data_IF_417584146725
#
_entry.id   IF_417584146725
#
_cell.length_a   1.000
_cell.length_b   1.000
_cell.length_c   1.000
_cell.angle_alpha   90.00
_cell.angle_beta   90.00
_cell.angle_gamma   90.00
#
_symmetry.space_group_name_H-M   'P 1'
#
loop_
_entity.id
_entity.type
_entity.pdbx_description
1 polymer ?
#
# COMPACT_ATOMS: atom_id res chain seq x y z
N UNK A 1 -8.48 67.25 34.68
CA UNK A 1 -9.54 66.13 35.07
C UNK A 1 -9.83 65.57 33.79
N UNK A 2 -9.18 64.35 34.05
CA UNK A 2 -9.28 63.10 32.84
C UNK A 2 -10.58 62.49 32.85
N UNK A 3 -10.52 62.08 31.73
CA UNK A 3 -11.99 61.19 31.59
C UNK A 3 -11.48 60.50 29.78
N UNK A 4 -10.91 59.59 30.10
CA UNK A 4 -10.64 58.62 28.96
C UNK A 4 -12.00 57.96 28.17
N UNK A 5 -12.15 57.51 26.68
CA UNK A 5 -12.73 56.75 25.96
C UNK A 5 -12.27 56.12 25.44
N UNK A 6 -12.44 54.87 24.97
CA UNK A 6 -11.28 54.21 23.87
C UNK A 6 -11.46 54.03 22.65
N UNK A 7 -10.43 53.93 22.23
CA UNK A 7 -10.61 53.81 20.49
C UNK A 7 -11.30 51.88 20.24
N UNK A 8 -11.84 51.92 19.57
CA UNK A 8 -12.53 50.80 19.09
C UNK A 8 -13.09 50.61 17.70
N UNK A 9 -12.02 50.33 17.02
CA UNK A 9 -12.60 49.13 15.30
C UNK A 9 -14.04 49.90 14.61
N UNK A 10 -13.49 51.05 13.69
CA UNK A 10 -14.25 50.96 12.23
C UNK A 10 -13.67 49.78 11.45
N UNK A 11 -13.96 48.81 11.66
CA UNK A 11 -14.04 47.61 10.30
C UNK A 11 -14.78 47.71 9.54
N UNK A 12 -14.98 48.52 8.54
CA UNK A 12 -15.66 48.51 7.10
C UNK A 12 -15.50 47.24 6.58
N UNK A 13 -16.86 46.51 6.92
CA UNK A 13 -17.25 45.17 6.84
C UNK A 13 -18.05 45.28 4.91
N UNK A 14 -17.01 45.14 4.24
CA UNK A 14 -17.18 44.96 2.82
C UNK A 14 -17.63 43.47 2.52
N UNK A 15 -19.03 43.13 2.56
CA UNK A 15 -19.67 42.06 1.69
C UNK A 15 -19.53 41.98 0.57
N UNK A 16 -17.92 41.08 0.13
CA UNK A 16 -18.02 40.29 -0.47
C UNK A 16 -19.29 39.65 -1.52
N UNK A 17 -20.02 40.50 -2.37
CA UNK A 17 -20.79 39.61 -3.15
C UNK A 17 -19.90 38.24 -4.05
N UNK A 18 -19.86 37.13 -3.00
CA UNK A 18 -19.21 35.95 -3.77
C UNK A 18 -20.71 35.53 -4.50
N UNK A 19 -20.72 35.23 -5.71
CA UNK A 19 -21.57 35.01 -6.40
C UNK A 19 -21.37 33.65 -6.08
N UNK A 20 -22.86 32.81 -5.80
CA UNK A 20 -23.26 31.63 -5.86
C UNK A 20 -22.67 30.70 -6.42
N UNK A 21 -21.51 30.18 -6.99
CA UNK A 21 -21.17 29.32 -7.94
C UNK A 21 -22.42 27.85 -7.58
N UNK A 22 -23.20 27.47 -8.11
CA UNK A 22 -24.06 26.43 -8.30
C UNK A 22 -22.90 25.43 -8.36
N UNK A 23 -21.93 24.49 -7.19
CA UNK A 23 -21.60 23.15 -7.46
C UNK A 23 -22.55 22.23 -8.33
N UNK A 24 -22.20 22.10 -9.13
CA UNK A 24 -23.26 21.16 -9.58
C UNK A 24 -22.59 19.96 -9.69
N UNK A 25 -23.62 19.14 -9.14
CA UNK A 25 -23.43 17.68 -8.22
C UNK A 25 -22.40 16.97 -9.45
N UNK A 26 -21.61 16.25 -8.80
CA UNK A 26 -20.69 15.23 -10.02
C UNK A 26 -21.60 14.58 -10.24
N UNK A 27 -21.50 13.83 -11.71
CA UNK A 27 -21.98 13.10 -12.41
C UNK A 27 -22.04 11.74 -11.76
N UNK A 28 -23.32 10.67 -11.71
CA UNK A 28 -23.27 9.80 -10.99
C UNK A 28 -23.48 8.42 -11.61
N UNK A 29 -23.32 7.30 -11.56
CA UNK A 29 -23.70 5.64 -12.10
C UNK A 29 -25.05 5.93 -12.02
N UNK A 30 -26.02 4.91 -12.52
CA UNK A 30 -27.06 4.59 -12.03
C UNK A 30 -26.70 3.15 -10.65
N UNK A 31 -27.54 3.34 -9.95
CA UNK A 31 -27.41 2.16 -9.07
C UNK A 31 -27.38 0.36 -9.40
N UNK A 32 -28.45 0.20 -10.57
CA UNK A 32 -28.08 -0.99 -11.53
C UNK A 32 -26.53 -1.08 -11.97
N UNK A 33 -26.35 -0.06 -12.93
CA UNK A 33 -24.83 -0.24 -13.96
C UNK A 33 -23.64 0.13 -12.87
N UNK A 34 -23.98 0.49 -11.37
CA UNK A 34 -22.69 0.45 -11.22
C UNK A 34 -22.42 -0.69 -10.11
N UNK A 35 -23.88 -1.45 -9.92
CA UNK A 35 -24.28 -3.03 -9.76
C UNK A 35 -23.12 -4.23 -10.97
N UNK A 36 -23.82 -3.68 -12.24
CA UNK A 36 -23.25 -4.42 -13.00
C UNK A 36 -21.14 -4.30 -12.86
N UNK A 37 -21.12 -3.00 -13.20
CA UNK A 37 -19.58 -2.63 -13.19
C UNK A 37 -19.40 -3.22 -11.70
N UNK A 38 -19.51 -3.58 -10.63
CA UNK A 38 -19.09 -3.70 -9.61
C UNK A 38 -18.55 -5.65 -9.43
N UNK A 39 -20.05 -6.00 -10.25
CA UNK A 39 -19.65 -7.83 -9.96
C UNK A 39 -18.42 -8.01 -11.18
N UNK A 40 -18.74 -7.46 -12.54
CA UNK A 40 -18.07 -8.11 -13.58
C UNK A 40 -16.64 -7.28 -13.78
N UNK A 41 -17.01 -6.25 -13.44
CA UNK A 41 -15.52 -5.46 -13.79
C UNK A 41 -14.88 -5.42 -13.27
N UNK A 42 -14.78 -4.89 -11.84
CA UNK A 42 -14.18 -4.50 -10.70
C UNK A 42 -12.78 -5.05 -10.20
N UNK A 43 -13.10 -5.78 -10.49
CA UNK A 43 -12.04 -7.28 -10.15
C UNK A 43 -10.51 -6.66 -11.30
N UNK A 44 -10.74 -7.05 -12.27
CA UNK A 44 -9.77 -6.06 -12.67
C UNK A 44 -9.46 -4.91 -12.95
N UNK A 45 -10.93 -3.89 -13.21
CA UNK A 45 -10.58 -2.74 -13.79
C UNK A 45 -11.43 -1.43 -12.17
N UNK A 46 -10.50 -1.86 -10.73
CA UNK A 46 -10.91 -0.61 -10.25
C UNK A 46 -9.22 -0.92 -9.07
N UNK A 47 -9.91 0.36 -8.31
CA UNK A 47 -8.47 0.52 -7.24
C UNK A 47 -7.16 1.22 -8.16
N UNK A 48 -6.39 0.45 -7.77
CA UNK A 48 -5.10 1.78 -7.87
C UNK A 48 -4.17 1.45 -9.07
N UNK A 49 -4.72 -0.03 -9.22
CA UNK A 49 -3.72 -0.12 -10.47
C UNK A 49 -4.28 -1.14 -11.39
N UNK A 50 -5.32 -0.81 -11.66
CA UNK A 50 -6.45 -1.36 -12.73
C UNK A 50 -5.57 -1.81 -14.37
N UNK A 51 -5.70 -3.00 -14.90
CA UNK A 51 -5.94 -3.54 -16.04
C UNK A 51 -5.70 -2.67 -17.15
N UNK A 52 -5.18 -2.15 -18.36
CA UNK A 52 -5.00 -1.29 -19.18
C UNK A 52 -4.96 0.03 -18.80
N UNK A 53 -4.69 0.09 -17.27
CA UNK A 53 -5.17 2.11 -16.45
C UNK A 53 -6.59 1.89 -16.68
N UNK A 54 -7.73 1.01 -16.53
CA UNK A 54 -8.81 1.82 -16.70
C UNK A 54 -9.71 1.25 -15.52
N UNK A 55 -10.09 2.40 -14.82
CA UNK A 55 -11.12 2.67 -13.76
C UNK A 55 -12.08 2.48 -13.78
N UNK A 56 -13.10 1.53 -13.68
CA UNK A 56 -14.30 1.45 -13.68
C UNK A 56 -15.54 1.60 -13.01
N UNK A 57 -14.85 1.85 -11.55
CA UNK A 57 -15.48 1.97 -10.47
C UNK A 57 -16.24 3.06 -10.24
N UNK A 58 -17.22 3.01 -9.26
CA UNK A 58 -18.03 4.18 -9.53
C UNK A 58 -17.40 5.98 -9.26
N UNK A 59 -16.74 5.81 -8.59
CA UNK A 59 -15.88 7.10 -7.92
C UNK A 59 -14.71 7.70 -9.18
N UNK A 60 -14.48 6.35 -10.10
CA UNK A 60 -13.87 7.05 -11.04
C UNK A 60 -14.16 6.99 -12.46
N UNK A 61 -14.79 6.26 -13.07
CA UNK A 61 -15.34 5.88 -14.27
C UNK A 61 -15.65 7.35 -14.93
N UNK A 62 -16.05 8.67 -14.76
CA UNK A 62 -16.18 9.48 -15.19
C UNK A 62 -14.76 10.17 -15.83
N UNK A 63 -13.80 10.45 -14.96
CA UNK A 63 -12.33 10.29 -14.94
C UNK A 63 -11.44 9.56 -16.26
N UNK A 64 -11.71 8.36 -15.89
CA UNK A 64 -11.35 7.80 -16.25
C UNK A 64 -11.38 6.85 -17.76
N UNK A 65 -12.73 7.40 -17.65
CA UNK A 65 -13.24 6.15 -19.05
C UNK A 65 -14.14 6.96 -20.15
N UNK A 66 -15.34 8.07 -19.16
CA UNK A 66 -16.68 8.92 -20.02
C UNK A 66 -15.90 10.15 -20.56
N UNK A 67 -15.64 9.79 -22.31
CA UNK A 67 -15.17 11.18 -22.98
C UNK A 67 -13.44 10.99 -22.91
N UNK A 68 -12.81 9.45 -22.55
CA UNK A 68 -11.52 9.38 -23.09
C UNK A 68 -11.26 8.63 -24.37
N UNK A 69 -10.48 8.56 -24.81
CA UNK A 69 -9.88 7.92 -26.11
C UNK A 69 -9.42 6.48 -25.23
N UNK A 70 -9.93 5.56 -26.71
CA UNK A 70 -9.55 3.90 -26.01
C UNK A 70 -7.92 4.05 -26.56
N UNK A 71 -7.47 2.98 -25.66
CA UNK A 71 -5.93 2.92 -25.87
C UNK A 71 -5.82 1.55 -27.01
N UNK A 72 -6.64 0.95 -26.87
CA UNK A 72 -6.32 -0.26 -28.13
C UNK A 72 -7.27 0.51 -29.30
N UNK A 73 -7.91 0.86 -29.57
CA UNK A 73 -8.59 1.55 -31.00
C UNK A 73 -8.38 3.01 -30.51
N UNK A 74 -7.51 3.74 -30.78
CA UNK A 74 -7.31 5.39 -30.95
C UNK A 74 -8.51 6.02 -31.83
N UNK A 75 -8.93 5.57 -32.34
CA UNK A 75 -9.86 6.56 -33.46
C UNK A 75 -11.55 6.16 -32.51
N UNK A 76 -11.47 5.47 -31.53
CA UNK A 76 -12.95 5.45 -30.96
C UNK A 76 -12.40 5.85 -29.38
N UNK A 77 -13.54 6.28 -28.14
CA UNK A 77 -14.00 6.59 -27.26
C UNK A 77 -13.84 5.36 -26.19
N UNK A 78 -13.66 5.15 -25.04
CA UNK A 78 -13.72 4.29 -24.28
C UNK A 78 -15.43 3.89 -24.30
N UNK A 79 -15.88 5.49 -23.42
CA UNK A 79 -17.40 5.39 -23.33
C UNK A 79 -17.45 6.72 -24.38
N UNK A 80 -18.03 7.04 -25.16
CA UNK A 80 -18.61 8.22 -25.75
C UNK A 80 -20.04 8.63 -25.50
N UNK A 81 -19.90 10.08 -24.94
CA UNK A 81 -21.36 10.47 -24.35
C UNK A 81 -22.25 10.42 -25.16
N UNK A 82 -23.33 9.93 -24.86
CA UNK A 82 -24.99 9.85 -25.72
C UNK A 82 -24.82 8.99 -26.79
N UNK A 83 -23.61 8.25 -27.30
CA UNK A 83 -23.47 7.29 -28.44
C UNK A 83 -22.50 6.04 -27.77
N UNK A 84 -23.51 5.18 -27.27
CA UNK A 84 -23.32 3.53 -27.41
C UNK A 84 -22.85 2.97 -27.87
N UNK A 85 -23.42 3.36 -29.58
CA UNK A 85 -22.75 2.90 -30.65
C UNK A 85 -21.09 3.18 -31.10
N UNK A 86 -20.96 4.53 -30.85
CA UNK A 86 -19.54 4.67 -30.63
C UNK A 86 -18.73 4.61 -29.43
N UNK A 87 -19.13 3.76 -28.40
CA UNK A 87 -18.17 3.59 -27.94
C UNK A 87 -17.69 2.11 -27.24
N UNK A 88 -16.56 2.06 -27.33
CA UNK A 88 -15.70 0.71 -27.36
C UNK A 88 -15.97 0.11 -26.23
N UNK A 89 -16.02 0.57 -25.08
CA UNK A 89 -16.73 -0.20 -24.17
C UNK A 89 -17.77 -1.24 -24.81
N UNK A 90 -18.57 -1.01 -25.07
CA UNK A 90 -19.66 -1.52 -25.94
C UNK A 90 -19.51 -2.49 -26.97
N UNK A 91 -18.89 -2.22 -27.45
CA UNK A 91 -17.99 -3.49 -28.64
C UNK A 91 -17.71 -4.32 -28.17
N UNK A 92 -16.52 -4.39 -26.84
CA UNK A 92 -15.73 -5.15 -25.80
C UNK A 92 -16.93 -6.06 -24.93
N UNK A 93 -18.07 -5.37 -24.62
CA UNK A 93 -18.95 -6.43 -23.99
C UNK A 93 -20.05 -7.40 -24.67
N UNK A 94 -20.37 -6.29 -25.98
CA UNK A 94 -21.36 -7.39 -27.08
C UNK A 94 -20.49 -8.57 -27.75
N UNK A 95 -19.33 -8.79 -27.56
CA UNK A 95 -18.51 -9.70 -28.37
C UNK A 95 -18.22 -8.76 -29.66
N UNK A 96 -18.16 -8.33 -30.08
CA UNK A 96 -18.40 -7.51 -31.31
C UNK A 96 -17.18 -8.19 -32.42
N UNK A 97 -16.95 -8.08 -33.74
CA UNK A 97 -15.62 -8.39 -34.14
C UNK A 97 -15.02 -7.14 -34.64
N UNK A 98 -13.94 -7.43 -34.97
CA UNK A 98 -12.54 -6.16 -34.86
C UNK A 98 -12.27 -5.52 -33.66
N UNK A 99 -13.26 -5.92 -32.52
CA UNK A 99 -12.20 -5.46 -31.21
C UNK A 99 -10.96 -5.96 -30.86
N UNK A 100 -10.11 -4.87 -30.20
CA UNK A 100 -8.37 -5.63 -30.12
C UNK A 100 -8.05 -6.39 -28.68
N UNK A 101 -7.35 -7.29 -28.64
CA UNK A 101 -7.56 -8.42 -27.27
C UNK A 101 -8.35 -8.62 -27.05
N UNK A 102 -8.71 -9.57 -26.11
CA UNK A 102 -9.98 -10.21 -25.74
C UNK A 102 -11.12 -9.67 -25.06
N UNK A 103 -12.24 -9.90 -25.31
CA UNK A 103 -13.79 -9.37 -25.12
C UNK A 103 -13.51 -9.97 -23.43
N UNK A 104 -15.09 -8.66 -23.12
CA UNK A 104 -15.10 -8.48 -21.50
C UNK A 104 -16.22 -9.15 -21.31
N UNK A 105 -16.35 -9.86 -20.51
CA UNK A 105 -15.77 -9.66 -19.35
C UNK A 105 -14.53 -11.03 -19.35
N UNK A 106 -13.21 -10.89 -18.93
CA UNK A 106 -12.50 -12.11 -19.46
C UNK A 106 -12.56 -12.66 -18.88
N UNK A 107 -12.40 -13.96 -19.87
CA UNK A 107 -12.48 -15.80 -19.17
C UNK A 107 -13.60 -15.58 -18.77
N UNK A 108 -14.73 -15.05 -18.81
CA UNK A 108 -16.29 -15.19 -18.79
C UNK A 108 -17.33 -15.44 -19.86
N UNK A 109 -18.48 -15.68 -19.51
CA UNK A 109 -19.51 -15.80 -20.45
C UNK A 109 -19.61 -14.09 -20.68
N UNK A 110 -20.34 -13.72 -21.94
CA UNK A 110 -21.05 -13.04 -22.00
C UNK A 110 -21.88 -11.97 -21.50
N UNK A 111 -22.06 -10.68 -21.35
CA UNK A 111 -22.88 -10.05 -20.15
C UNK A 111 -24.18 -10.40 -20.34
N UNK A 112 -25.37 -10.30 -19.58
CA UNK A 112 -26.67 -10.79 -20.16
C UNK A 112 -27.14 -9.43 -21.03
N UNK A 113 -27.80 -10.14 -21.70
CA UNK A 113 -28.54 -9.00 -22.90
C UNK A 113 -28.99 -8.04 -22.14
N UNK A 114 -29.55 -8.04 -20.78
CA UNK A 114 -30.30 -7.07 -20.44
C UNK A 114 -29.67 -5.91 -19.52
N UNK A 115 -28.24 -6.43 -19.03
CA UNK A 115 -27.28 -5.61 -18.66
C UNK A 115 -26.52 -5.39 -19.01
N UNK A 116 -25.99 -5.28 -20.57
CA UNK A 116 -25.76 -4.99 -21.73
C UNK A 116 -26.71 -3.71 -22.21
N UNK A 117 -27.97 -3.99 -21.93
CA UNK A 117 -28.72 -2.82 -22.24
C UNK A 117 -29.11 -1.73 -21.33
N UNK A 118 -28.94 -1.86 -20.23
CA UNK A 118 -28.57 -1.27 -19.02
C UNK A 118 -27.51 0.34 -18.84
N UNK A 119 -26.57 -0.91 -19.41
CA UNK A 119 -25.01 -0.06 -19.85
C UNK A 119 -24.78 0.62 -21.03
N UNK A 120 -26.16 0.34 -21.90
CA UNK A 120 -26.02 1.16 -23.09
C UNK A 120 -27.22 2.20 -23.15
N UNK A 121 -28.32 2.37 -22.21
CA UNK A 121 -28.84 2.92 -21.52
C UNK A 121 -28.66 4.62 -21.04
N UNK A 122 -27.81 4.48 -19.69
CA UNK A 122 -26.81 4.99 -19.53
C UNK A 122 -26.05 5.55 -20.03
N UNK A 123 -24.90 5.31 -21.05
CA UNK A 123 -24.21 5.73 -21.85
C UNK A 123 -25.41 6.75 -22.83
N UNK A 124 -26.55 6.40 -23.28
CA UNK A 124 -27.07 7.16 -23.87
C UNK A 124 -27.76 8.11 -23.06
N UNK A 125 -27.74 7.98 -22.07
CA UNK A 125 -28.11 9.25 -20.82
C UNK A 125 -27.11 10.42 -20.93
N UNK A 126 -25.77 9.70 -20.82
CA UNK A 126 -24.64 11.00 -20.94
C UNK A 126 -24.60 11.92 -22.22
N UNK A 127 -23.74 13.02 -21.61
CA UNK A 127 -23.87 14.40 -22.35
C UNK A 127 -22.41 14.77 -21.98
N UNK A 128 -21.96 15.54 -23.14
CA UNK A 128 -20.61 16.44 -22.99
C UNK A 128 -20.31 17.24 -21.74
N UNK A 129 -21.10 17.40 -20.54
CA UNK A 129 -21.23 18.14 -19.42
C UNK A 129 -20.96 17.21 -18.64
N UNK A 130 -20.76 15.32 -18.72
CA UNK A 130 -20.55 14.95 -17.83
C UNK A 130 -19.33 14.09 -17.97
N UNK A 131 -18.13 14.52 -18.88
CA UNK A 131 -17.24 14.16 -19.10
C UNK A 131 -16.27 15.17 -18.04
N UNK A 132 -15.57 14.96 -17.28
CA UNK A 132 -14.69 15.69 -16.30
C UNK A 132 -13.37 15.77 -16.96
N UNK A 133 -13.06 16.98 -16.59
CA UNK A 133 -11.97 17.83 -16.85
C UNK A 133 -10.87 16.78 -16.78
N UNK A 134 -9.83 16.78 -18.01
CA UNK A 134 -8.50 16.70 -17.70
C UNK A 134 -8.06 17.39 -16.59
N UNK A 135 -7.35 15.74 -15.68
CA UNK A 135 -6.70 16.30 -14.42
C UNK A 135 -5.41 14.98 -14.30
N UNK A 136 -4.37 15.58 -13.88
CA UNK A 136 -3.39 14.76 -14.20
C UNK A 136 -3.69 12.97 -13.24
N UNK A 137 -3.95 12.40 -14.03
CA UNK A 137 -4.45 10.95 -13.08
C UNK A 137 -3.31 11.31 -11.89
N UNK A 138 -3.64 10.46 -11.20
CA UNK A 138 -2.67 9.57 -9.96
C UNK A 138 -2.28 7.98 -10.12
N UNK A 139 -0.61 8.40 -10.10
CA UNK A 139 -0.17 7.15 -10.75
C UNK A 139 0.46 6.36 -9.17
N UNK A 140 -0.01 4.81 -9.22
CA UNK A 140 0.28 3.90 -8.22
C UNK A 140 1.32 3.52 -8.12
N UNK A 141 2.46 3.51 -7.93
CA UNK A 141 4.06 3.17 -7.54
C UNK A 141 3.76 1.34 -7.62
N UNK A 142 3.20 0.94 -6.19
CA UNK A 142 2.65 0.11 -5.61
C UNK A 142 1.07 -0.59 -4.90
N UNK A 143 1.19 -1.50 -5.06
CA UNK A 143 -0.14 -2.37 -4.55
C UNK A 143 0.13 -1.69 -2.88
N UNK A 144 0.41 -2.25 -2.58
CA UNK A 144 0.96 -2.72 -0.92
C UNK A 144 1.25 -1.18 -0.20
N UNK A 145 1.30 -1.23 1.12
CA UNK A 145 1.50 -0.35 1.90
C UNK A 145 3.29 -0.52 2.09
N UNK A 146 3.50 -2.08 2.40
CA UNK A 146 5.01 -2.24 1.96
C UNK A 146 5.64 -3.35 0.79
N UNK A 147 6.55 -3.03 0.67
CA UNK A 147 7.33 -4.01 -0.08
C UNK A 147 6.62 -5.34 -0.28
N UNK A 148 7.87 -5.67 0.91
CA UNK A 148 7.32 -6.57 2.10
C UNK A 148 7.93 -6.02 3.11
N UNK A 149 9.21 -5.28 3.89
CA UNK A 149 9.83 -5.00 4.53
C UNK A 149 9.36 -3.12 4.47
N UNK A 150 10.02 -3.02 3.31
CA UNK A 150 10.30 -1.58 2.89
C UNK A 150 9.13 -0.50 2.75
N UNK A 151 8.27 0.31 3.43
CA UNK A 151 7.19 1.02 3.13
C UNK A 151 7.26 1.89 1.78
N UNK A 152 6.29 2.00 1.26
CA UNK A 152 5.59 2.63 0.25
C UNK A 152 5.23 4.22 0.14
N UNK A 153 4.86 4.82 -0.59
CA UNK A 153 4.34 6.41 -0.04
C UNK A 153 3.13 6.52 0.14
N UNK A 154 2.48 4.87 -0.13
CA UNK A 154 1.01 4.79 -0.05
C UNK A 154 0.27 5.51 1.23
N UNK A 155 -1.26 6.04 0.56
CA UNK A 155 -1.68 6.66 1.92
C UNK A 155 -3.14 6.20 1.51
N UNK A 156 -3.89 5.95 2.17
CA UNK A 156 -5.35 5.90 2.59
C UNK A 156 -6.41 6.99 1.96
N UNK A 157 -7.53 7.00 1.75
CA UNK A 157 -8.92 8.03 1.32
C UNK A 157 -9.05 8.59 2.50
N UNK A 158 -9.49 9.71 2.96
CA UNK A 158 -9.83 10.23 4.03
C UNK A 158 -11.37 9.62 4.61
N UNK A 159 -11.43 8.73 5.76
CA UNK A 159 -12.43 8.22 6.61
C UNK A 159 -12.35 6.42 6.25
N UNK A 160 -11.37 6.13 5.30
CA UNK A 160 -11.40 4.99 5.03
C UNK A 160 -10.08 4.35 6.58
N UNK A 161 -10.81 2.87 6.56
CA UNK A 161 -9.36 2.14 7.07
C UNK A 161 -8.56 0.92 6.84
N UNK A 162 -7.46 0.75 7.34
CA UNK A 162 -6.28 -0.06 6.77
C UNK A 162 -7.03 -1.12 7.95
N UNK A 163 -7.14 -2.46 7.75
CA UNK A 163 -6.64 -3.55 8.08
C UNK A 163 -5.62 -4.80 7.62
N UNK A 164 -4.46 -4.68 8.70
CA UNK A 164 -3.33 -5.71 8.07
C UNK A 164 -3.27 -7.04 9.16
N UNK A 165 -3.25 -8.13 8.10
CA UNK A 165 -2.22 -8.99 9.42
C UNK A 165 -0.82 -9.45 8.63
N UNK A 166 -0.15 -9.98 9.27
CA UNK A 166 1.15 -10.06 8.68
C UNK A 166 1.61 -11.61 9.25
N UNK A 167 2.03 -12.47 8.66
CA UNK A 167 2.56 -13.68 9.42
C UNK A 167 3.79 -14.10 8.81
N UNK A 168 4.49 -14.74 9.97
CA UNK A 168 6.08 -15.55 9.50
C UNK A 168 6.41 -16.63 10.13
N UNK A 169 6.66 -17.68 9.10
CA UNK A 169 6.90 -18.78 10.05
C UNK A 169 8.15 -18.46 10.29
N UNK A 170 8.75 -19.18 11.60
CA UNK A 170 9.89 -19.52 11.92
C UNK A 170 10.73 -19.94 11.18
N UNK A 171 9.91 -21.20 11.19
CA UNK A 171 10.88 -22.71 10.32
C UNK A 171 11.91 -21.93 9.10
N UNK A 172 13.18 -22.44 8.68
CA UNK A 172 13.91 -22.09 7.11
C UNK A 172 12.81 -23.00 6.52
N UNK A 173 12.70 -22.28 4.96
CA UNK A 173 11.82 -23.72 4.18
C UNK A 173 12.47 -24.79 3.62
N UNK A 174 13.85 -24.83 3.67
CA UNK A 174 15.11 -25.74 3.23
C UNK A 174 15.22 -27.05 4.61
N UNK A 175 14.57 -26.56 5.45
CA UNK A 175 15.17 -27.41 6.89
C UNK A 175 16.13 -26.40 7.51
N UNK A 176 16.74 -25.31 7.07
CA UNK A 176 18.36 -25.10 7.78
C UNK A 176 19.53 -26.67 7.95
N UNK A 177 19.93 -26.55 8.77
CA UNK A 177 21.33 -27.26 9.13
C UNK A 177 21.04 -28.49 9.43
N UNK A 178 19.92 -28.94 10.73
CA UNK A 178 19.53 -29.96 11.19
C UNK A 178 18.14 -30.53 10.68
N UNK A 179 17.38 -30.32 9.56
CA UNK A 179 16.66 -30.93 8.96
C UNK A 179 16.15 -30.63 7.92
N UNK A 180 15.56 -31.68 6.89
CA UNK A 180 15.39 -31.34 5.29
C UNK A 180 13.95 -30.12 5.08
N UNK A 181 13.56 -30.02 3.64
CA UNK A 181 12.70 -29.31 3.96
C UNK A 181 11.21 -29.76 3.69
N UNK A 182 11.32 -31.56 3.66
CA UNK A 182 9.83 -32.40 3.92
C UNK A 182 9.69 -32.53 5.85
N UNK A 183 10.75 -32.20 6.35
CA UNK A 183 10.71 -32.07 7.77
C UNK A 183 9.72 -31.32 8.17
N UNK A 184 9.81 -29.93 7.53
CA UNK A 184 9.38 -29.33 8.26
C UNK A 184 8.04 -28.51 7.47
N UNK A 185 7.80 -29.02 6.48
CA UNK A 185 6.61 -28.95 5.48
C UNK A 185 6.98 -27.63 4.65
N UNK A 186 8.00 -27.70 4.33
CA UNK A 186 8.47 -26.32 3.90
C UNK A 186 8.28 -24.99 4.47
N UNK A 187 8.40 -25.12 5.51
CA UNK A 187 8.59 -23.88 6.51
C UNK A 187 7.30 -23.74 7.10
N UNK A 188 6.11 -24.67 6.81
CA UNK A 188 4.95 -24.16 6.91
C UNK A 188 4.49 -24.89 8.36
N UNK A 189 5.12 -25.64 9.15
CA UNK A 189 5.07 -26.96 9.73
C UNK A 189 5.91 -25.97 11.06
N UNK A 190 5.77 -25.01 11.86
CA UNK A 190 6.30 -24.63 13.04
C UNK A 190 5.48 -23.52 13.78
N UNK A 191 5.96 -22.80 14.90
CA UNK A 191 5.91 -21.67 15.43
C UNK A 191 5.71 -20.22 14.17
N UNK A 192 5.55 -19.48 14.45
CA UNK A 192 5.07 -18.30 13.65
C UNK A 192 4.79 -16.82 14.32
N UNK A 193 5.89 -15.68 13.87
CA UNK A 193 5.61 -14.64 14.21
C UNK A 193 4.20 -13.50 13.88
N UNK A 194 3.36 -12.88 14.65
CA UNK A 194 2.28 -12.34 13.92
C UNK A 194 1.95 -10.91 14.58
N UNK A 195 1.78 -10.26 13.21
CA UNK A 195 1.51 -8.36 13.28
C UNK A 195 -0.32 -8.25 13.03
N UNK A 196 -0.97 -8.00 13.50
CA UNK A 196 -2.30 -7.41 13.72
C UNK A 196 -2.13 -5.99 13.63
N UNK A 197 -2.82 -5.17 12.83
CA UNK A 197 -2.42 -3.88 12.65
C UNK A 197 -3.87 -3.16 12.24
N UNK A 198 -4.46 -2.29 12.99
CA UNK A 198 -5.17 -1.25 11.99
C UNK A 198 -4.86 0.18 12.39
N UNK A 199 -5.42 0.41 11.03
CA UNK A 199 -5.02 2.33 10.38
C UNK A 199 -6.29 2.54 9.85
N UNK A 200 -6.14 3.93 10.43
CA UNK A 200 -7.43 5.17 9.95
C UNK A 200 -6.85 6.42 9.29
N UNK A 201 -6.89 7.03 8.11
CA UNK A 201 -6.78 7.99 7.57
C UNK A 201 -7.84 9.33 7.85
N UNK A 202 -7.38 9.72 8.61
CA UNK A 202 -8.02 11.23 9.03
C UNK A 202 -8.40 12.67 7.86
N UNK A 203 -7.14 12.10 6.74
CA UNK A 203 -7.65 12.79 5.61
C UNK A 203 -6.50 12.07 4.50
N UNK A 204 -6.71 12.79 3.26
CA UNK A 204 -6.59 11.75 1.93
C UNK A 204 -5.07 11.91 2.05
N UNK A 205 -3.80 12.51 2.83
CA UNK A 205 -2.56 12.79 3.08
C UNK A 205 -1.77 12.30 4.42
N UNK A 206 -2.78 11.63 5.11
CA UNK A 206 -2.24 11.17 6.78
C UNK A 206 -2.38 9.86 7.16
N UNK A 207 -2.01 8.69 7.05
CA UNK A 207 -2.10 7.30 7.78
C UNK A 207 -1.70 7.12 8.97
N UNK A 208 -2.84 7.13 9.84
CA UNK A 208 -1.90 6.70 11.06
C UNK A 208 -2.53 4.60 11.07
N UNK A 209 -1.78 4.29 11.94
CA UNK A 209 -1.77 2.67 12.16
C UNK A 209 -1.20 2.41 13.41
N UNK A 210 -2.01 1.57 14.42
CA UNK A 210 -1.95 0.75 15.89
C UNK A 210 -1.96 -0.67 15.26
N UNK A 211 -0.28 -0.99 15.69
CA UNK A 211 -0.26 -2.39 15.56
C UNK A 211 0.27 -3.52 16.50
N UNK A 212 0.63 -4.82 16.79
CA UNK A 212 0.82 -5.24 17.69
C UNK A 212 1.68 -6.61 17.02
N UNK A 213 2.94 -6.86 17.49
CA UNK A 213 3.39 -8.11 17.08
C UNK A 213 3.45 -9.76 18.22
N UNK A 214 3.51 -10.28 18.42
CA UNK A 214 3.97 -10.77 19.32
C UNK A 214 5.02 -11.31 19.70
N UNK A 215 6.00 -11.08 18.42
CA UNK A 215 7.90 -10.80 18.84
C UNK A 215 8.02 -9.72 19.56
N UNK A 216 8.15 -10.12 21.50
CA UNK A 216 8.61 -8.68 22.28
C UNK A 216 7.66 -8.21 22.71
N UNK A 217 6.14 -8.87 22.63
CA UNK A 217 5.39 -7.88 22.53
C UNK A 217 4.82 -6.81 22.30
N UNK A 218 5.50 -6.55 21.01
CA UNK A 218 5.59 -5.23 20.44
C UNK A 218 4.55 -4.66 19.39
N UNK A 219 4.36 -3.41 20.51
CA UNK A 219 3.19 -2.56 20.61
C UNK A 219 3.95 -1.48 19.18
N UNK A 220 3.51 -1.21 17.87
CA UNK A 220 3.83 -0.57 17.06
C UNK A 220 2.88 0.82 16.54
N UNK A 221 3.07 2.40 17.22
CA UNK A 221 2.43 3.23 16.33
C UNK A 221 2.85 3.64 15.21
N UNK A 222 2.32 3.96 14.05
CA UNK A 222 2.97 4.50 12.99
C UNK A 222 1.94 5.63 12.40
N UNK A 223 2.94 6.82 11.54
CA UNK A 223 2.46 7.86 11.47
C UNK A 223 3.07 8.10 10.15
N UNK A 224 2.23 7.73 8.88
CA UNK A 224 2.62 8.23 7.66
C UNK A 224 2.18 9.37 7.02
N UNK A 225 2.66 10.50 6.91
CA UNK A 225 2.56 11.99 5.80
C UNK A 225 2.82 11.96 4.58
N UNK A 226 2.08 11.76 3.21
CA UNK A 226 2.04 11.82 2.08
C UNK A 226 2.82 13.31 1.72
N UNK A 227 3.51 13.69 0.96
CA UNK A 227 3.96 15.47 0.82
C UNK A 227 3.71 15.38 -0.84
N UNK A 228 3.79 14.35 -1.41
CA UNK A 228 3.38 14.17 -2.87
C UNK A 228 3.27 12.92 -3.19
N UNK A 229 2.30 12.87 -4.46
CA UNK A 229 1.59 12.09 -5.13
C UNK A 229 2.22 12.24 -6.40
N UNK A 230 2.49 11.59 -7.02
CA UNK A 230 2.81 10.98 -8.79
C UNK A 230 1.80 10.98 -9.24
N UNK A 231 1.66 11.84 -10.43
CA UNK A 231 0.92 12.09 -11.55
C UNK A 231 1.31 11.91 -12.47
N UNK A 232 0.87 11.37 -13.69
CA UNK A 232 0.85 11.58 -15.10
C UNK A 232 1.18 12.86 -15.46
N UNK A 233 2.34 13.20 -16.06
CA UNK A 233 2.70 14.39 -16.59
C UNK A 233 3.26 15.45 -16.04
N UNK A 234 2.86 15.52 -14.34
CA UNK A 234 3.09 16.70 -13.73
C UNK A 234 3.95 16.33 -12.79
N UNK A 235 3.55 15.79 -11.52
CA UNK A 235 4.43 15.11 -10.65
C UNK A 235 5.01 13.35 -10.87
N UNK A 236 6.55 13.62 -11.01
CA UNK A 236 7.41 12.41 -11.13
C UNK A 236 7.36 11.39 -10.37
N UNK A 237 7.43 11.66 -9.14
CA UNK A 237 7.48 10.64 -8.21
C UNK A 237 6.56 11.47 -6.92
N UNK A 238 6.27 10.32 -6.19
CA UNK A 238 5.53 10.21 -4.52
C UNK A 238 6.41 10.30 -3.98
N UNK A 239 6.17 11.41 -2.59
CA UNK A 239 7.44 11.51 -1.33
C UNK A 239 6.58 11.05 -0.34
N UNK A 240 6.59 10.26 0.34
CA UNK A 240 6.22 10.30 2.28
C UNK A 240 7.02 10.12 3.38
N UNK A 241 6.72 10.74 4.56
CA UNK A 241 7.67 10.24 5.81
C UNK A 241 7.12 9.53 6.52
N UNK A 242 7.63 8.71 7.29
CA UNK A 242 6.69 7.78 8.47
C UNK A 242 7.74 7.75 9.43
N UNK A 243 6.82 8.38 10.33
CA UNK A 243 7.70 7.93 11.93
C UNK A 243 6.57 6.95 12.43
N UNK A 244 7.78 6.00 14.03
CA UNK A 244 7.22 4.85 14.10
C UNK A 244 7.56 5.11 15.73
N UNK A 245 6.75 5.03 16.68
CA UNK A 245 6.91 4.66 18.09
C UNK A 245 6.93 3.20 18.15
N UNK A 246 7.80 2.60 18.43
CA UNK A 246 7.52 0.96 19.27
C UNK A 246 7.51 0.67 20.31
N UNK A 247 7.18 0.20 21.28
CA UNK A 247 7.02 -0.35 22.68
C UNK A 247 7.04 -1.90 22.94
N UNK A 248 8.05 -2.07 23.06
CA UNK A 248 8.55 -3.39 23.47
C UNK A 248 7.75 -3.86 24.93
N UNK A 249 6.45 -4.12 25.08
CA UNK A 249 5.97 -4.63 26.13
C UNK A 249 5.62 -5.80 26.72
N UNK A 250 7.16 -6.48 26.55
CA UNK A 250 7.15 -8.35 27.24
C UNK A 250 7.81 -7.67 28.57
N UNK A 251 7.03 -8.56 29.29
CA UNK A 251 8.03 -8.58 30.84
C UNK A 251 9.33 -9.28 30.83
N UNK A 252 10.35 -8.59 31.68
CA UNK A 252 11.59 -8.97 31.64
C UNK A 252 11.82 -9.01 33.26
N UNK A 253 11.78 -10.23 34.21
CA UNK A 253 11.95 -10.29 35.72
C UNK A 253 10.96 -9.24 36.10
N UNK A 254 11.12 -8.30 36.94
CA UNK A 254 10.66 -7.70 37.62
C UNK A 254 10.40 -6.26 37.52
N UNK A 255 11.32 -5.81 36.09
CA UNK A 255 11.41 -4.75 35.34
C UNK A 255 9.79 -3.89 35.19
N UNK A 256 9.96 -2.63 35.05
CA UNK A 256 8.99 -1.73 34.47
C UNK A 256 8.92 -2.03 32.98
N UNK A 257 7.53 -2.13 32.60
CA UNK A 257 7.35 -2.53 31.28
C UNK A 257 7.26 -0.82 30.54
N UNK A 258 7.62 0.14 30.94
CA UNK A 258 7.44 1.56 30.46
C UNK A 258 8.34 1.95 31.20
N UNK A 259 10.27 1.45 30.87
CA UNK A 259 11.36 1.60 30.96
C UNK A 259 11.96 2.50 29.52
N UNK A 260 12.79 3.40 29.80
CA UNK A 260 12.96 4.21 28.33
C UNK A 260 13.47 3.22 27.37
N UNK A 261 14.57 2.17 27.59
CA UNK A 261 14.91 1.22 27.07
C UNK A 261 14.08 0.45 26.36
N UNK A 262 12.70 0.33 26.13
CA UNK A 262 12.06 -0.52 25.52
C UNK A 262 11.33 -0.03 24.53
N UNK A 263 11.42 1.53 24.68
CA UNK A 263 10.69 2.64 23.51
C UNK A 263 12.21 2.83 22.60
N UNK A 264 11.28 2.45 21.41
CA UNK A 264 11.84 2.60 19.95
C UNK A 264 11.52 3.59 18.93
N UNK A 265 12.44 4.34 18.35
CA UNK A 265 11.91 5.61 17.37
C UNK A 265 12.67 5.45 16.19
N UNK A 266 11.89 5.13 15.01
CA UNK A 266 12.37 5.79 13.61
C UNK A 266 11.35 6.81 12.93
N UNK A 267 12.59 7.09 11.80
CA UNK A 267 12.05 7.91 10.46
C UNK A 267 12.28 7.77 9.63
N UNK A 268 11.50 7.20 8.30
CA UNK A 268 11.70 7.01 7.36
C UNK A 268 11.39 8.02 6.19
N UNK A 269 12.18 8.17 5.51
CA UNK A 269 11.67 9.06 4.08
C UNK A 269 11.82 8.27 2.89
N UNK A 270 10.46 8.15 2.18
CA UNK A 270 10.10 7.79 1.52
C UNK A 270 9.96 8.20 0.26
N UNK A 271 10.55 7.54 -0.83
CA UNK A 271 10.06 7.79 -2.27
C UNK A 271 10.04 6.57 -3.16
N UNK A 272 8.79 6.83 -3.43
CA UNK A 272 8.85 5.82 -5.07
C UNK A 272 7.99 6.44 -6.14
N UNK A 273 8.33 5.70 -7.05
CA UNK A 273 8.05 5.94 -8.41
C UNK A 273 7.77 4.62 -9.70
N UNK A 274 7.10 4.79 -10.34
CA UNK A 274 6.61 3.98 -11.14
C UNK A 274 7.12 4.27 -12.62
N UNK A 275 8.28 3.69 -12.92
CA UNK A 275 9.22 3.84 -13.82
C UNK A 275 8.67 3.58 -15.19
N UNK A 276 7.70 2.58 -15.11
CA UNK A 276 6.77 2.18 -16.52
C UNK A 276 5.63 2.11 -15.77
N UNK A 277 4.43 1.53 -17.20
CA UNK A 277 3.33 1.02 -16.42
C UNK A 277 3.33 -0.51 -15.60
N UNK A 278 4.73 -1.51 -15.61
CA UNK A 278 4.91 -2.42 -15.16
C UNK A 278 5.89 -2.26 -14.19
N UNK A 279 6.67 -1.26 -14.20
CA UNK A 279 7.89 -1.92 -12.83
C UNK A 279 8.00 -0.44 -12.31
N UNK A 280 8.25 -0.33 -10.75
CA UNK A 280 8.36 -0.12 -9.75
C UNK A 280 9.16 0.07 -9.06
N UNK A 281 9.81 1.65 -8.51
CA UNK A 281 11.12 1.53 -7.45
C UNK A 281 10.77 1.95 -5.84
N UNK A 282 11.26 1.87 -5.40
CA UNK A 282 11.27 2.23 -3.68
C UNK A 282 12.40 2.41 -3.09
N UNK A 283 12.63 4.10 -2.80
CA UNK A 283 14.09 4.00 -2.22
C UNK A 283 13.66 4.88 -0.89
N UNK A 284 13.86 4.73 0.46
CA UNK A 284 13.52 4.65 1.88
C UNK A 284 15.11 4.72 2.77
N UNK A 285 15.65 6.01 2.66
CA UNK A 285 16.57 6.18 3.91
C UNK A 285 15.64 6.35 5.45
N UNK A 286 16.26 5.84 6.01
CA UNK A 286 15.86 5.85 7.66
C UNK A 286 16.68 5.67 8.73
N UNK A 287 16.27 6.14 9.61
CA UNK A 287 16.98 6.62 11.08
C UNK A 287 16.37 5.48 12.19
N UNK A 288 16.80 4.38 12.81
CA UNK A 288 16.19 3.61 14.26
C UNK A 288 17.05 4.25 15.50
N UNK A 289 16.30 4.82 16.54
CA UNK A 289 17.05 5.39 17.98
C UNK A 289 16.77 3.89 18.89
N UNK A 290 17.44 3.71 19.48
CA UNK A 290 17.37 3.36 20.88
C UNK A 290 17.35 1.48 20.41
N UNK A 291 17.95 1.32 19.37
CA UNK A 291 17.64 -0.03 18.76
C UNK A 291 17.57 -1.49 19.65
N UNK A 292 18.59 -1.27 20.35
CA UNK A 292 18.81 -2.56 21.14
C UNK A 292 18.50 -2.24 22.60
N UNK A 293 17.75 -3.14 23.13
CA UNK A 293 17.36 -3.00 24.92
C UNK A 293 17.72 -3.24 25.82
N UNK A 294 19.20 -3.82 25.49
CA UNK A 294 20.10 -4.75 26.59
C UNK A 294 21.00 -3.58 26.21
N UNK A 295 21.61 -2.71 25.68
CA UNK A 295 22.64 -1.92 25.72
C UNK A 295 22.07 -0.10 25.66
N UNK A 296 22.38 0.43 27.20
CA UNK A 296 23.02 1.96 27.20
C UNK A 296 23.45 2.39 26.48
N UNK A 297 23.20 4.06 25.87
CA UNK A 297 23.67 4.57 25.19
C UNK A 297 23.88 4.04 23.37
N UNK A 298 23.80 3.15 22.87
CA UNK A 298 23.67 2.58 21.20
C UNK A 298 23.53 3.82 20.36
N UNK A 299 24.35 3.50 19.45
CA UNK A 299 24.35 4.07 18.29
C UNK A 299 23.08 4.16 17.76
N UNK A 300 22.46 5.39 16.85
CA UNK A 300 21.47 5.47 15.40
C UNK A 300 21.82 4.38 14.50
N UNK A 301 20.97 3.39 14.76
CA UNK A 301 20.95 2.96 13.15
C UNK A 301 20.47 3.66 12.24
N UNK A 302 21.32 3.49 11.20
CA UNK A 302 21.23 4.16 9.42
C UNK A 302 20.89 2.91 8.48
N UNK A 303 20.01 3.27 7.86
CA UNK A 303 18.98 2.17 6.92
C UNK A 303 18.70 2.63 5.69
N UNK A 304 19.08 2.35 4.56
CA UNK A 304 18.41 2.42 3.25
C UNK A 304 17.48 1.03 2.50
N UNK A 305 16.25 1.27 2.70
CA UNK A 305 15.37 0.38 2.05
C UNK A 305 15.51 0.72 0.31
N UNK A 306 14.81 -0.26 -0.23
CA UNK A 306 15.51 -0.51 -1.76
C UNK A 306 14.11 -1.18 -2.01
N UNK A 307 12.78 -1.41 -2.86
CA UNK A 307 12.22 -2.09 -3.00
C UNK A 307 11.84 -1.88 -4.50
N UNK A 308 11.51 -2.92 -5.17
CA UNK A 308 10.69 -3.21 -6.67
C UNK A 308 10.24 -4.05 -6.55
N UNK A 309 9.39 -3.49 -7.62
CA UNK A 309 7.92 -4.14 -8.27
C UNK A 309 7.66 -4.76 -9.50
N UNK A 310 7.08 -5.63 -9.83
CA UNK A 310 7.14 -5.68 -11.47
C UNK A 310 5.72 -6.31 -12.03
N UNK A 311 4.91 -5.93 -12.10
CA UNK A 311 3.57 -5.87 -12.67
C UNK A 311 3.34 -6.84 -13.95
N UNK A 312 2.53 -7.87 -13.68
CA UNK A 312 2.52 -8.46 -15.30
C UNK A 312 0.68 -8.55 -15.63
N UNK A 313 -0.28 -7.99 -14.89
CA UNK A 313 -1.74 -8.04 -15.31
C UNK A 313 -2.21 -8.62 -13.96
N UNK A 314 -3.85 -8.33 -14.41
CA UNK A 314 -5.14 -9.07 -13.31
C UNK A 314 -4.28 -8.81 -11.77
N UNK A 315 -3.92 -7.69 -11.47
CA UNK A 315 -3.55 -7.47 -10.17
C UNK A 315 -2.20 -8.22 -9.66
N UNK A 316 -1.72 -9.25 -10.55
CA UNK A 316 -0.81 -9.88 -9.75
C UNK A 316 0.88 -9.32 -10.39
N UNK A 317 1.75 -8.98 -9.23
CA UNK A 317 3.22 -8.22 -9.19
C UNK A 317 3.91 -9.68 -8.62
N UNK A 318 5.37 -9.24 -8.90
CA UNK A 318 6.64 -10.03 -8.03
C UNK A 318 6.45 -8.37 -7.05
N UNK A 319 7.38 -8.66 -5.85
CA UNK A 319 7.80 -7.78 -5.85
C UNK A 319 9.06 -8.09 -4.75
N UNK A 320 10.62 -7.19 -4.59
CA UNK A 320 11.82 -8.09 -3.79
C UNK A 320 12.23 -6.56 -2.98
N UNK A 321 12.47 -6.65 -1.95
CA UNK A 321 13.05 -5.57 -0.98
C UNK A 321 14.34 -5.78 -0.17
N UNK A 322 15.29 -5.29 -0.61
CA UNK A 322 16.59 -5.03 0.67
C UNK A 322 16.87 -3.74 1.67
N UNK A 323 16.89 -3.98 2.50
CA UNK A 323 17.28 -2.73 3.68
C UNK A 323 19.10 -3.43 3.98
N UNK A 324 19.85 -2.75 3.95
CA UNK A 324 20.95 -2.49 4.39
C UNK A 324 21.21 -1.80 5.25
N UNK A 325 21.88 -2.23 6.17
CA UNK A 325 22.48 -1.13 7.27
C UNK A 325 23.70 -0.89 7.79
N UNK A 326 23.99 0.49 7.74
CA UNK A 326 25.33 1.26 7.26
C UNK A 326 25.84 1.40 8.84
N UNK A 327 25.52 1.11 9.93
CA UNK A 327 26.27 1.52 11.16
C UNK A 327 26.01 0.00 11.92
N UNK A 328 27.61 0.56 12.18
CA UNK A 328 28.15 -1.06 13.33
C UNK A 328 27.17 -1.35 14.24
N UNK A 329 27.00 -2.44 14.87
CA UNK A 329 26.09 -2.85 16.26
C UNK A 329 27.14 -3.28 17.34
N UNK A 330 26.22 -2.84 18.55
CA UNK A 330 27.32 -3.35 19.39
C UNK A 330 26.76 -4.38 19.86
N UNK A 331 25.35 -5.03 19.45
CA UNK A 331 25.36 -6.25 19.13
C UNK A 331 24.04 -6.15 19.04
N UNK A 332 23.04 -7.80 18.42
CA UNK A 332 22.14 -8.09 17.98
C UNK A 332 21.17 -8.19 19.34
N UNK A 333 20.05 -7.64 18.76
CA UNK A 333 18.88 -7.69 19.62
C UNK A 333 17.99 -9.14 19.24
N UNK A 334 17.66 -10.06 20.84
CA UNK A 334 16.81 -11.08 20.32
C UNK A 334 15.33 -10.33 20.82
N UNK A 335 14.23 -11.06 19.68
CA UNK A 335 12.72 -10.32 20.60
C UNK A 335 11.85 -11.65 20.50
N UNK A 336 12.94 -12.87 21.64
CA UNK A 336 12.22 -13.89 22.16
C UNK A 336 11.68 -15.34 21.11
N UNK A 337 12.03 -14.57 19.71
CA UNK A 337 11.61 -16.02 18.65
C UNK A 337 12.62 -16.58 17.75
N UNK A 338 14.15 -17.04 18.68
CA UNK A 338 14.63 -17.46 18.66
C UNK A 338 16.31 -17.45 17.42
N UNK A 339 16.35 -16.33 18.18
CA UNK A 339 17.66 -15.73 17.58
C UNK A 339 18.82 -16.15 18.61
N UNK A 340 19.25 -17.81 18.60
CA UNK A 340 20.40 -18.26 19.02
C UNK A 340 21.21 -19.63 18.51
N UNK A 341 21.92 -19.30 18.06
CA UNK A 341 23.38 -21.03 17.52
C UNK A 341 24.37 -20.54 18.77
N UNK A 342 23.74 -20.92 19.95
CA UNK A 342 24.50 -20.23 20.92
C UNK A 342 24.41 -19.59 22.41
N UNK A 343 24.58 -19.79 23.30
CA UNK A 343 24.21 -18.59 24.30
C UNK A 343 24.73 -17.25 24.67
N UNK A 344 25.95 -16.72 23.28
CA UNK A 344 26.48 -15.73 23.67
C UNK A 344 25.92 -14.34 22.39
N UNK A 345 25.29 -13.62 23.09
CA UNK A 345 24.68 -12.28 22.36
C UNK A 345 25.71 -11.58 21.71
N UNK A 346 26.94 -12.05 21.40
CA UNK A 346 28.08 -11.24 21.01
C UNK A 346 28.46 -11.98 19.61
N UNK A 347 27.82 -13.39 19.37
CA UNK A 347 28.10 -14.18 18.31
C UNK A 347 27.24 -14.47 17.15
N UNK A 348 25.66 -13.50 17.60
CA UNK A 348 24.73 -12.86 16.92
C UNK A 348 24.94 -12.84 15.50
N UNK A 349 24.56 -13.61 13.84
CA UNK A 349 24.94 -12.93 13.26
C UNK A 349 23.80 -12.20 12.26
N UNK A 350 23.65 -11.09 12.34
CA UNK A 350 23.04 -10.20 11.34
C UNK A 350 23.40 -9.92 10.09
N UNK A 351 22.27 -10.39 9.10
CA UNK A 351 22.36 -10.02 7.65
C UNK A 351 21.64 -8.20 7.39
N UNK A 352 21.70 -7.83 6.55
CA UNK A 352 20.66 -6.79 5.73
C UNK A 352 19.11 -7.74 5.82
N UNK A 353 18.21 -7.11 5.93
CA UNK A 353 16.44 -7.76 5.69
C UNK A 353 16.91 -7.78 4.19
N UNK A 354 16.08 -9.02 3.90
CA UNK A 354 15.29 -9.00 1.99
C UNK A 354 14.21 -9.65 2.63
N UNK A 355 13.16 -9.41 1.68
CA UNK A 355 12.10 -10.20 1.05
C UNK A 355 12.03 -10.05 -0.66
N UNK A 356 11.15 -11.73 -0.88
CA UNK A 356 11.32 -11.32 -2.32
C UNK A 356 9.80 -12.37 -2.07
N UNK A 357 8.87 -11.94 -3.11
CA UNK A 357 7.55 -12.37 -3.34
C UNK A 357 6.53 -12.43 -3.86
N UNK A 358 5.50 -12.40 -4.15
CA UNK A 358 4.51 -12.30 -5.03
C UNK A 358 3.07 -11.16 -4.11
N UNK A 359 2.71 -10.51 -5.11
CA UNK A 359 1.57 -9.76 -4.80
C UNK A 359 0.29 -9.71 -5.58
N UNK A 360 -0.65 -10.09 -5.11
CA UNK A 360 -2.05 -9.75 -5.96
C UNK A 360 -2.72 -8.79 -5.15
N UNK A 361 -3.36 -8.19 -6.00
CA UNK A 361 -4.53 -6.97 -5.44
C UNK A 361 -5.89 -7.47 -5.60
N UNK A 362 -7.12 -7.53 -5.46
CA UNK A 362 -8.39 -7.91 -5.93
C UNK A 362 -8.76 -7.00 -4.91
N UNK A 363 -9.83 -6.33 -5.32
CA UNK A 363 -11.15 -5.58 -4.33
C UNK A 363 -11.30 -5.08 -3.60
N UNK A 364 -9.98 -4.40 -3.34
CA UNK A 364 -9.88 -3.71 -1.61
C UNK A 364 -9.08 -4.33 -1.19
N UNK A 365 -8.38 -5.78 -1.36
CA UNK A 365 -7.32 -6.81 -0.87
C UNK A 365 -5.70 -6.26 -1.44
N UNK A 366 -5.06 -6.41 -0.80
CA UNK A 366 -3.57 -6.87 -0.90
C UNK A 366 -3.22 -7.81 -0.52
N UNK A 367 -2.81 -8.75 -1.21
CA UNK A 367 -2.51 -10.30 -0.74
C UNK A 367 -1.35 -10.47 -0.38
N UNK A 368 -0.01 -10.87 0.15
CA UNK A 368 1.20 -10.71 -0.16
C UNK A 368 1.60 -12.36 0.01
N UNK A 369 2.18 -13.04 -0.66
CA UNK A 369 2.93 -14.01 0.09
C UNK A 369 4.74 -14.12 -0.35
N UNK A 370 5.24 -14.41 0.41
CA UNK A 370 6.80 -13.59 0.64
C UNK A 370 7.92 -14.53 1.20
N UNK A 371 8.78 -14.38 0.69
CA UNK A 371 9.91 -15.41 1.24
C UNK A 371 10.94 -13.97 2.21
N UNK A 372 11.45 -14.65 3.12
CA UNK A 372 12.53 -13.43 4.18
C UNK A 372 13.04 -14.33 4.86
N UNK A 373 14.61 -13.26 5.10
CA UNK A 373 15.41 -13.85 5.57
C UNK A 373 15.50 -13.55 7.57
N UNK A 374 14.16 -13.00 8.11
CA UNK A 374 13.99 -12.49 9.24
C UNK A 374 12.42 -12.41 9.94
N UNK A 375 12.55 -13.44 10.52
CA UNK A 375 11.00 -13.70 11.15
C UNK A 375 9.86 -12.37 11.67
N UNK A 376 10.95 -11.66 12.45
CA UNK A 376 10.29 -10.65 12.85
C UNK A 376 9.47 -9.43 12.33
N UNK A 377 8.79 -8.26 12.34
CA UNK A 377 7.57 -7.74 11.32
C UNK A 377 7.30 -6.25 11.41
N UNK A 378 7.69 -5.94 12.70
CA UNK A 378 7.61 -4.38 13.38
C UNK A 378 8.95 -3.43 12.60
N UNK A 379 8.68 -2.85 12.80
CA UNK A 379 9.55 -1.63 12.33
C UNK A 379 10.56 -1.57 12.41
N UNK A 380 10.92 -1.27 14.23
CA UNK A 380 12.16 -1.25 14.64
C UNK A 380 12.86 -2.56 14.51
N UNK A 381 12.06 -3.95 14.68
CA UNK A 381 12.67 -4.96 14.54
C UNK A 381 13.25 -5.76 13.34
N UNK A 382 12.40 -4.87 12.01
CA UNK A 382 13.35 -5.15 10.65
C UNK A 382 14.13 -4.42 10.40
N UNK A 383 14.03 -3.27 10.75
CA UNK A 383 15.61 -1.82 10.97
C UNK A 383 16.82 -2.76 11.61
N UNK A 384 16.32 -3.42 12.80
CA UNK A 384 17.67 -4.26 13.16
C UNK A 384 17.87 -5.69 12.43
N UNK A 385 17.20 -5.78 11.48
CA UNK A 385 18.33 -6.70 10.45
C UNK A 385 17.20 -8.19 10.49
N UNK A 386 18.16 -8.93 9.37
CA UNK A 386 17.74 -10.31 9.61
C UNK A 386 18.81 -11.37 10.08
N UNK A 387 18.04 -12.64 10.25
CA UNK A 387 19.08 -13.38 11.11
C UNK A 387 19.18 -14.66 10.11
N UNK A 388 19.00 -15.02 8.96
CA UNK A 388 18.83 -15.95 7.99
C UNK A 388 20.05 -15.15 6.61
N UNK A 389 21.38 -16.08 6.66
CA UNK A 389 21.61 -15.96 5.52
C UNK A 389 21.01 -16.30 3.94
N UNK A 390 21.07 -14.99 3.24
CA UNK A 390 20.36 -15.29 2.21
C UNK A 390 20.88 -16.25 1.01
N UNK A 391 22.29 -15.84 0.89
CA UNK A 391 23.92 -16.88 0.18
C UNK A 391 23.62 -17.91 0.41
N UNK A 392 23.25 -18.57 1.77
CA UNK A 392 23.01 -19.86 1.94
C UNK A 392 21.80 -20.58 1.32
N UNK A 393 20.83 -19.74 0.77
CA UNK A 393 19.53 -20.16 0.44
C UNK A 393 18.38 -19.85 1.91
N UNK A 394 18.61 -19.82 2.88
CA UNK A 394 17.52 -19.80 3.94
C UNK A 394 16.85 -19.01 4.19
N UNK A 395 15.41 -18.96 4.04
CA UNK A 395 14.99 -17.96 4.02
C UNK A 395 13.49 -18.76 4.20
N UNK A 396 12.68 -17.90 5.06
CA UNK A 396 11.33 -18.39 5.59
C UNK A 396 10.26 -18.22 4.66
N UNK A 397 9.30 -18.49 4.94
CA UNK A 397 7.64 -18.26 4.65
C UNK A 397 6.85 -17.25 4.96
N UNK A 398 6.24 -16.10 4.62
CA UNK A 398 5.14 -15.48 4.87
C UNK A 398 4.66 -14.72 4.17
N UNK A 399 3.12 -14.10 4.84
CA UNK A 399 2.12 -13.76 4.20
C UNK A 399 2.03 -12.18 4.97
N UNK A 400 1.39 -11.59 4.17
CA UNK A 400 0.70 -10.13 4.31
C UNK A 400 -0.82 -10.05 3.63
N UNK A 401 -1.89 -9.27 4.42
CA UNK A 401 -3.25 -9.35 3.71
C UNK A 401 -3.56 -8.01 4.55
N UNK A 402 -3.41 -7.08 3.39
CA UNK A 402 -4.43 -5.42 3.50
C UNK A 402 -5.47 -5.71 3.20
N UNK A 403 -6.57 -4.96 3.95
CA UNK A 403 -7.67 -4.93 3.58
C UNK A 403 -8.75 -3.45 3.77
N UNK A 404 -8.91 -2.63 2.57
CA UNK A 404 -8.96 -1.32 2.62
C UNK A 404 -10.80 -1.58 3.10
N UNK A 405 -11.52 -0.75 4.39
CA UNK A 405 -12.42 -1.24 4.99
C UNK A 405 -13.19 0.51 4.78
N UNK A 406 -14.22 0.41 4.40
CA UNK A 406 -15.13 1.71 4.31
C UNK A 406 -16.41 1.56 5.01
#
# INVERSE_FOLDING_TARGET
>A
MAVRLPIWLQITVLFLLGGFTVVQAAPAIPADVATIFANNCTDCHAGDLPDANLRLSADMIFSSAVGKPSRQMPGMMRIKPGDPAGSYLMMKIRHDEGIQGEPMPLDEDQLAPADIEKIAGWIASLSAADVAPDQPEPVQAFAGWTVGNTPTAKVLRKGEMLFRISHRFVPVVNGGENQNAYDVNFGLDGPAVIMISLGYAPTDNLLLNLGRTNAADNVEFNARYRILRETSGQIPVSLAIQGNLNWESQKVGDESRLRGEVLKYSMQAIATKALTEKASIAVVPGILINSNSAIEDEDPLLTLGVGGRYHFGNGLSLTADWLPIFTELDAVQNYGVGFYEGDDPTKARRFDSWTVGVEKQVGGHVFQLFFANSPVIATDQVMNGGDLDVAEGDMRLGFAIYRILR
#
